data_IF_177424723844
#
_entry.id   IF_177424723844
#
_cell.length_a   1.000
_cell.length_b   1.000
_cell.length_c   1.000
_cell.angle_alpha   90.00
_cell.angle_beta   90.00
_cell.angle_gamma   90.00
#
_symmetry.space_group_name_H-M   'P 1'
#
loop_
_entity.id
_entity.type
_entity.pdbx_description
1 polymer ?
#
# COMPACT_ATOMS: atom_id res chain seq x y z
N UNK A 1 -9.63 -1.96 20.03
CA UNK A 1 -8.47 -3.15 19.83
C UNK A 1 -9.23 -4.16 18.94
N UNK A 2 -8.43 -4.85 17.84
CA UNK A 2 -9.74 -5.82 17.10
C UNK A 2 -9.19 -7.11 17.87
N UNK A 3 -10.21 -7.78 17.92
CA UNK A 3 -10.21 -9.15 18.60
C UNK A 3 -9.97 -10.16 17.48
N UNK A 4 -9.36 -11.38 18.19
CA UNK A 4 -9.28 -12.57 17.37
C UNK A 4 -10.58 -12.76 16.48
N UNK A 5 -11.63 -13.17 16.81
CA UNK A 5 -12.68 -12.79 15.95
C UNK A 5 -12.75 -12.35 14.91
N UNK A 6 -12.86 -11.10 15.04
CA UNK A 6 -12.81 -9.85 13.78
C UNK A 6 -11.27 -9.90 12.53
N UNK A 7 -10.52 -10.45 13.61
CA UNK A 7 -8.77 -11.10 12.69
C UNK A 7 -9.77 -12.18 11.54
N UNK A 8 -10.19 -13.41 12.57
CA UNK A 8 -10.83 -14.83 11.85
C UNK A 8 -11.62 -14.31 10.89
N UNK A 9 -12.34 -13.13 10.77
CA UNK A 9 -13.50 -13.02 9.60
C UNK A 9 -12.81 -12.30 8.83
N UNK A 10 -12.05 -11.85 9.03
CA UNK A 10 -11.49 -10.79 7.90
C UNK A 10 -10.47 -11.61 6.99
N UNK A 11 -9.50 -12.49 7.44
CA UNK A 11 -8.89 -14.11 7.07
C UNK A 11 -9.73 -14.68 5.85
N UNK A 12 -10.98 -15.13 6.32
CA UNK A 12 -12.05 -15.98 5.44
C UNK A 12 -12.97 -15.16 4.24
N UNK A 13 -12.98 -14.03 5.05
CA UNK A 13 -13.67 -13.23 3.89
C UNK A 13 -12.39 -12.88 2.96
N UNK A 14 -11.71 -12.67 3.01
CA UNK A 14 -10.02 -11.90 2.19
C UNK A 14 -9.58 -13.12 1.58
N UNK A 15 -9.81 -14.64 2.05
CA UNK A 15 -9.73 -15.78 1.47
C UNK A 15 -10.40 -15.93 0.39
N UNK A 16 -11.15 -15.80 0.08
CA UNK A 16 -12.41 -15.89 -0.75
C UNK A 16 -12.54 -14.65 -1.77
N UNK A 17 -12.69 -13.25 -1.13
CA UNK A 17 -12.67 -11.81 -2.43
C UNK A 17 -11.45 -10.96 -2.15
N UNK A 18 -10.35 -11.34 -1.48
CA UNK A 18 -9.34 -10.40 -1.22
C UNK A 18 -8.60 -10.55 -2.93
N UNK A 19 -7.52 -9.94 -3.00
CA UNK A 19 -6.60 -9.10 -3.93
C UNK A 19 -5.31 -9.00 -3.20
N UNK A 20 -3.67 -9.84 -3.64
CA UNK A 20 -3.10 -9.15 -2.53
C UNK A 20 -1.75 -8.99 -3.51
N UNK A 21 -1.74 -8.11 -3.86
CA UNK A 21 -0.43 -7.08 -4.93
C UNK A 21 0.26 -5.89 -4.35
N UNK A 22 0.81 -5.71 -5.52
CA UNK A 22 1.25 -4.34 -6.05
C UNK A 22 0.34 -3.69 -6.87
N UNK A 23 0.06 -1.76 -6.42
CA UNK A 23 0.07 -1.26 -7.33
C UNK A 23 1.40 -0.14 -7.85
N UNK A 24 1.54 -0.10 -9.01
CA UNK A 24 3.13 0.78 -9.30
C UNK A 24 4.03 0.71 -8.25
N UNK A 25 4.21 1.24 -6.89
CA UNK A 25 5.27 1.11 -6.12
C UNK A 25 4.32 0.87 -4.79
N UNK A 26 3.45 0.17 -4.47
CA UNK A 26 2.98 -0.13 -3.22
C UNK A 26 2.24 -1.12 -2.69
N UNK A 27 2.49 -2.01 -1.97
CA UNK A 27 1.87 -3.18 -1.92
C UNK A 27 0.57 -2.98 -1.49
N UNK A 28 -0.56 -3.48 -1.96
CA UNK A 28 -1.90 -3.15 -1.86
C UNK A 28 -3.04 -4.68 -1.37
N UNK A 29 -3.71 -4.40 -0.60
CA UNK A 29 -4.68 -5.70 -0.19
C UNK A 29 -6.21 -4.97 -1.30
N UNK A 30 -7.17 -5.23 -1.78
CA UNK A 30 -8.53 -4.87 -2.55
C UNK A 30 -9.19 -6.03 -2.42
N UNK A 31 -10.67 -5.84 -2.11
CA UNK A 31 -11.85 -6.54 -1.77
C UNK A 31 -12.82 -5.46 -2.30
N UNK A 32 -13.82 -6.26 -3.17
CA UNK A 32 -14.68 -6.11 -3.47
C UNK A 32 -16.34 -6.66 -3.76
N UNK A 33 -17.13 -6.04 -3.03
CA UNK A 33 -18.44 -6.21 -2.98
C UNK A 33 -19.62 -5.57 -3.36
N UNK A 34 -20.71 -6.23 -3.73
CA UNK A 34 -22.04 -5.97 -4.25
C UNK A 34 -22.53 -5.02 -3.24
N UNK A 35 -22.59 -6.33 -1.79
CA UNK A 35 -23.16 -5.44 -0.73
C UNK A 35 -21.94 -4.70 0.41
N UNK A 36 -22.42 -3.82 0.64
CA UNK A 36 -21.71 -2.45 1.27
C UNK A 36 -21.11 -2.88 2.49
N UNK A 37 -21.99 -3.38 3.27
CA UNK A 37 -21.42 -4.15 4.93
C UNK A 37 -20.64 -5.11 5.15
N UNK A 38 -19.66 -5.78 4.32
CA UNK A 38 -18.69 -6.58 4.80
C UNK A 38 -17.54 -5.33 4.34
N UNK A 39 -17.40 -4.50 3.54
CA UNK A 39 -16.53 -3.53 3.14
C UNK A 39 -16.00 -2.33 4.23
N UNK A 40 -17.25 -2.26 4.78
CA UNK A 40 -17.07 -1.12 5.90
C UNK A 40 -16.92 -1.78 7.23
N UNK A 41 -17.25 -3.06 7.09
CA UNK A 41 -16.12 -3.57 8.20
C UNK A 41 -14.89 -4.11 8.10
N UNK A 42 -14.53 -4.10 7.11
CA UNK A 42 -12.43 -3.77 6.86
C UNK A 42 -12.02 -2.75 6.96
N UNK A 43 -12.55 -1.58 6.51
CA UNK A 43 -12.74 -0.31 6.61
C UNK A 43 -12.58 0.17 7.85
N UNK A 44 -13.64 0.08 9.17
CA UNK A 44 -13.65 -0.45 10.08
C UNK A 44 -12.91 -0.74 11.35
N UNK A 45 -12.17 -2.00 10.80
CA UNK A 45 -11.36 -2.77 11.71
C UNK A 45 -9.30 -2.23 11.24
N UNK A 46 -9.58 -1.93 9.77
CA UNK A 46 -8.19 -2.02 9.44
C UNK A 46 -8.05 -1.04 8.60
N UNK A 47 -9.16 0.05 8.32
CA UNK A 47 -8.81 1.65 7.44
C UNK A 47 -8.81 1.09 6.11
N UNK A 48 -8.30 1.96 5.22
CA UNK A 48 -7.94 1.98 3.69
C UNK A 48 -9.24 2.66 3.32
N UNK A 49 -9.71 2.68 2.14
CA UNK A 49 -10.90 3.62 1.47
C UNK A 49 -11.53 2.79 1.03
N UNK A 50 -13.22 3.11 0.96
CA UNK A 50 -13.78 2.37 -0.50
C UNK A 50 -14.37 3.65 -1.38
N UNK A 51 -14.63 2.59 -2.55
CA UNK A 51 -14.92 3.38 -3.86
C UNK A 51 -16.30 2.41 -4.26
N UNK A 52 -17.27 3.20 -4.47
CA UNK A 52 -18.18 3.05 -5.42
C UNK A 52 -17.75 2.53 -6.77
N UNK A 53 -17.99 1.42 -7.63
CA UNK A 53 -17.42 1.31 -9.22
C UNK A 53 -18.39 1.06 -9.81
N UNK A 54 -18.65 1.38 -11.08
CA UNK A 54 -19.22 1.18 -11.74
C UNK A 54 -19.14 0.52 -12.93
N UNK A 55 -18.27 -0.58 -12.76
CA UNK A 55 -17.96 -1.33 -13.87
C UNK A 55 -18.99 -2.62 -13.80
N UNK A 56 -19.75 -2.66 -15.20
CA UNK A 56 -21.00 -3.59 -15.93
C UNK A 56 -22.25 -2.87 -15.42
N UNK A 57 -23.32 -4.04 -14.88
CA UNK A 57 -24.57 -3.71 -15.43
C UNK A 57 -25.26 -3.65 -13.25
N UNK A 58 -23.70 -3.91 -12.33
CA UNK A 58 -23.79 -3.58 -11.08
C UNK A 58 -22.78 -2.83 -10.57
N UNK A 59 -23.47 -1.59 -9.92
CA UNK A 59 -22.35 -0.97 -9.27
C UNK A 59 -21.82 -1.89 -7.77
N UNK A 60 -20.17 -2.27 -7.50
CA UNK A 60 -20.07 -2.81 -6.81
C UNK A 60 -19.01 -1.37 -5.63
N UNK A 61 -18.96 -1.76 -4.53
CA UNK A 61 -17.94 -1.81 -3.52
C UNK A 61 -16.89 -2.20 -3.25
N UNK A 62 -15.72 -1.16 -3.77
CA UNK A 62 -14.30 -1.58 -3.46
C UNK A 62 -13.50 -1.16 -2.84
N UNK A 63 -12.86 -2.17 -1.52
CA UNK A 63 -12.25 -1.33 -0.59
C UNK A 63 -10.96 -2.03 -0.68
N UNK A 64 -9.86 -0.91 -0.46
CA UNK A 64 -8.42 -0.88 -0.80
C UNK A 64 -7.56 -0.05 0.06
N UNK A 65 -6.70 -1.42 1.11
CA UNK A 65 -5.68 -1.02 1.83
C UNK A 65 -4.29 -0.55 1.11
N UNK A 66 -3.77 0.26 1.54
CA UNK A 66 -2.44 0.10 0.56
C UNK A 66 -1.11 0.59 1.15
N UNK A 67 0.44 0.55 0.61
CA UNK A 67 1.63 0.77 1.77
C UNK A 67 1.77 -0.61 3.23
N UNK A 68 2.13 0.29 3.75
CA UNK A 68 2.85 -0.30 5.19
C UNK A 68 1.45 -1.00 5.84
N UNK A 69 0.73 -0.71 5.82
CA UNK A 69 -0.88 -1.05 6.61
C UNK A 69 -1.31 -2.32 6.07
N UNK A 70 -1.23 -2.17 4.31
CA UNK A 70 -1.75 -3.12 3.84
C UNK A 70 -0.44 -4.26 4.18
N UNK A 71 1.01 -4.39 4.27
CA UNK A 71 2.15 -5.21 4.98
C UNK A 71 1.85 -5.38 6.43
N UNK A 72 1.56 -4.85 7.02
CA UNK A 72 1.16 -5.12 8.18
C UNK A 72 -0.22 -6.49 8.68
N UNK A 73 -1.06 -6.37 7.82
CA UNK A 73 -2.92 -6.78 7.28
C UNK A 73 -2.11 -8.58 6.49
N UNK A 74 -1.44 -8.36 5.81
CA UNK A 74 -0.75 -9.31 5.60
C UNK A 74 -0.25 -10.49 6.60
N UNK A 75 0.89 -9.86 6.60
CA UNK A 75 1.66 -10.62 7.95
C UNK A 75 0.46 -11.23 8.93
N UNK A 76 -0.29 -9.90 10.09
CA UNK A 76 -1.39 -10.84 10.66
C UNK A 76 -2.04 -11.79 10.02
N UNK A 77 -2.64 -11.92 8.68
CA UNK A 77 -3.62 -13.08 8.19
C UNK A 77 -2.52 -14.32 7.75
N UNK A 78 -1.17 -14.00 7.29
CA UNK A 78 -0.17 -15.11 6.94
C UNK A 78 -0.96 -16.52 7.12
N UNK A 79 -1.20 -16.77 8.58
CA UNK A 79 -1.15 -18.31 8.77
C UNK A 79 -2.73 -18.68 8.96
N UNK A 80 -3.16 -17.59 8.39
CA UNK A 80 -5.03 -17.98 8.34
C UNK A 80 -5.45 -18.27 7.11
N UNK A 81 -4.18 -17.89 6.26
CA UNK A 81 -4.64 -18.02 5.15
C UNK A 81 -4.44 -19.41 4.04
N UNK A 82 -5.14 -19.86 3.02
CA UNK A 82 -4.68 -20.98 1.99
C UNK A 82 -2.94 -20.81 1.56
N UNK A 83 -2.73 -22.04 1.46
CA UNK A 83 -1.25 -22.19 0.73
C UNK A 83 -1.27 -21.09 -0.12
N UNK A 84 -2.08 -21.09 -1.32
CA UNK A 84 -1.67 -20.17 -2.51
C UNK A 84 -2.02 -18.24 -2.42
N UNK A 85 -2.72 -18.29 -1.34
CA UNK A 85 -2.78 -17.02 -1.30
C UNK A 85 -1.38 -16.25 0.02
N UNK A 86 -1.19 -17.65 0.80
CA UNK A 86 0.63 -16.83 1.06
C UNK A 86 1.51 -16.53 0.52
N UNK A 87 1.40 -17.78 -1.03
CA UNK A 87 2.40 -17.68 -1.98
C UNK A 87 2.37 -16.34 -2.53
N UNK A 88 1.20 -15.44 -2.51
CA UNK A 88 1.03 -14.32 -3.56
C UNK A 88 1.35 -13.35 -2.04
N UNK A 89 1.38 -13.94 -0.89
CA UNK A 89 1.82 -12.35 -0.01
C UNK A 89 3.26 -12.49 0.02
N UNK A 90 4.03 -14.03 0.01
CA UNK A 90 5.67 -14.03 0.06
C UNK A 90 5.82 -13.35 -1.63
N UNK A 91 5.04 -13.27 -2.53
CA UNK A 91 5.53 -12.60 -3.24
C UNK A 91 5.53 -11.12 -3.64
N UNK A 92 4.76 -11.02 -2.72
CA UNK A 92 4.38 -9.08 -2.34
C UNK A 92 5.53 -8.90 -1.41
N UNK A 93 5.97 -9.36 -0.73
CA UNK A 93 6.98 -9.16 0.33
C UNK A 93 8.09 -9.35 -0.12
N UNK A 94 8.85 -10.10 -0.98
CA UNK A 94 9.71 -10.07 -2.06
C UNK A 94 9.90 -8.87 -2.62
N UNK A 95 9.09 -8.53 -3.22
CA UNK A 95 8.75 -7.06 -4.54
C UNK A 95 9.00 -6.04 -3.44
N UNK A 96 8.89 -5.93 -2.02
CA UNK A 96 8.56 -5.03 -1.36
C UNK A 96 9.87 -4.71 -0.60
N UNK A 97 10.61 -5.74 -0.27
CA UNK A 97 12.00 -5.40 -0.06
C UNK A 97 12.75 -5.05 -1.15
N UNK A 98 12.83 -5.81 -2.29
CA UNK A 98 13.53 -5.53 -3.17
C UNK A 98 13.47 -3.84 -3.93
N UNK A 99 12.29 -3.42 -3.76
CA UNK A 99 12.08 -2.14 -4.20
C UNK A 99 12.87 -1.06 -3.38
N UNK A 100 13.35 -0.25 -4.49
CA UNK A 100 14.46 0.97 -3.61
C UNK A 100 12.60 2.10 -2.80
N UNK A 101 13.50 2.29 -1.81
CA UNK A 101 12.49 3.35 -0.74
C UNK A 101 12.39 4.47 -1.88
N UNK A 102 10.70 4.78 -1.38
CA UNK A 102 10.24 5.68 -2.04
C UNK A 102 11.10 7.30 -2.11
N UNK A 103 11.14 8.44 -3.20
CA UNK A 103 12.57 9.27 -3.35
C UNK A 103 12.55 10.36 -1.82
N UNK A 104 10.89 10.06 -1.91
CA UNK A 104 10.89 10.70 -0.06
C UNK A 104 11.44 10.06 1.05
N UNK A 105 12.16 8.89 1.05
CA UNK A 105 12.56 8.24 1.92
C UNK A 105 14.01 7.85 1.65
N UNK A 106 14.71 8.61 0.60
CA UNK A 106 16.15 8.33 0.21
C UNK A 106 16.82 9.62 0.87
N UNK A 107 17.67 8.82 1.79
CA UNK A 107 19.09 9.83 2.46
C UNK A 107 19.31 10.54 1.50
N UNK A 108 19.97 10.56 0.22
CA UNK A 108 20.74 11.11 -0.76
C UNK A 108 19.96 11.46 -2.07
N UNK A 109 20.41 12.37 -3.38
CA UNK A 109 20.15 12.70 -4.02
C UNK A 109 20.76 11.03 -5.06
N UNK A 110 20.15 11.11 -6.46
CA UNK A 110 21.42 10.11 -7.57
C UNK A 110 22.60 10.34 -7.56
N UNK A 111 22.99 11.56 -7.46
CA UNK A 111 24.38 11.57 -7.47
C UNK A 111 25.64 11.72 -5.91
N UNK A 112 24.53 10.94 -4.84
CA UNK A 112 25.19 10.64 -3.56
C UNK A 112 25.16 11.81 -2.76
N UNK A 113 24.13 13.36 -2.91
CA UNK A 113 24.33 14.37 -2.14
C UNK A 113 23.36 14.15 -1.03
N UNK A 114 23.78 14.15 0.03
CA UNK A 114 22.84 13.84 1.56
C UNK A 114 21.97 14.61 1.60
N UNK A 115 19.97 14.39 1.38
CA UNK A 115 19.27 15.41 1.95
C UNK A 115 19.18 15.95 3.73
N UNK A 116 20.09 17.07 3.58
CA UNK A 116 20.48 18.21 4.92
C UNK A 116 19.07 19.04 4.74
N UNK A 117 19.02 19.66 6.08
CA UNK A 117 18.08 20.83 6.15
C UNK A 117 18.70 21.81 5.25
N UNK A 118 19.73 21.76 4.69
CA UNK A 118 20.43 23.11 3.43
C UNK A 118 20.51 22.64 2.63
N UNK A 119 20.59 21.07 2.23
CA UNK A 119 20.67 20.70 0.83
C UNK A 119 19.11 20.71 0.45
N UNK A 120 18.44 20.65 0.95
CA UNK A 120 16.86 20.31 0.22
C UNK A 120 16.01 21.13 0.10
N UNK A 121 15.64 21.18 -1.01
CA UNK A 121 14.47 21.83 -1.74
C UNK A 121 13.12 21.48 -1.58
N UNK A 122 12.13 22.04 -2.03
CA UNK A 122 10.61 21.94 -1.73
C UNK A 122 10.70 21.54 -3.52
N UNK A 123 9.98 20.91 -4.40
CA UNK A 123 9.51 20.98 -5.64
C UNK A 123 7.84 20.95 -5.73
N UNK A 124 7.57 22.61 -5.67
CA UNK A 124 6.08 22.84 -5.85
C UNK A 124 5.43 21.79 -7.05
N UNK A 125 5.81 21.61 -7.90
CA UNK A 125 5.35 20.76 -9.40
C UNK A 125 5.15 19.40 -8.92
N UNK A 126 5.75 18.85 -7.86
CA UNK A 126 5.79 17.27 -7.53
C UNK A 126 5.90 17.23 -6.14
N UNK A 127 5.21 16.28 -5.38
CA UNK A 127 5.11 15.71 -4.29
C UNK A 127 6.72 14.94 -3.89
N UNK A 128 7.77 16.16 -3.96
CA UNK A 128 9.15 15.72 -3.83
C UNK A 128 10.13 16.43 -3.52
N UNK A 129 11.75 16.04 -3.06
CA UNK A 129 12.70 16.86 -2.51
C UNK A 129 13.67 16.76 -3.85
N UNK A 130 14.01 18.11 -4.11
CA UNK A 130 14.96 18.44 -4.77
C UNK A 130 16.40 18.70 -3.74
N UNK A 131 17.49 18.34 -4.88
CA UNK A 131 19.22 18.71 -4.64
C UNK A 131 19.10 20.25 -4.44
N UNK A 132 19.77 20.33 -3.62
CA UNK A 132 20.02 22.11 -3.94
C UNK A 132 21.53 22.24 -4.82
N UNK A 133 22.59 21.43 -3.72
CA UNK A 133 24.01 21.15 -4.79
C UNK A 133 23.27 21.05 -6.03
N UNK A 134 22.65 19.97 -6.53
CA UNK A 134 22.43 19.23 -8.06
C UNK A 134 21.99 20.49 -9.12
N UNK A 135 21.06 21.52 -8.20
CA UNK A 135 20.24 22.48 -9.03
C UNK A 135 21.36 23.48 -9.40
N UNK A 136 22.40 23.86 -8.45
CA UNK A 136 23.42 25.06 -8.49
C UNK A 136 24.16 24.93 -9.95
N UNK A 137 24.65 23.55 -9.80
CA UNK A 137 25.79 22.83 -10.87
C UNK A 137 24.79 22.91 -12.51
N UNK A 138 23.42 23.12 -12.58
CA UNK A 138 22.47 23.09 -13.43
C UNK A 138 22.41 24.61 -14.13
N UNK A 139 23.16 25.52 -13.72
CA UNK A 139 22.84 26.75 -13.58
C UNK A 139 24.26 27.59 -13.93
N UNK A 140 25.42 26.94 -14.17
CA UNK A 140 26.74 27.26 -14.52
C UNK A 140 27.16 26.60 -15.88
#
# INVERSE_FOLDING_TARGET
>A
MISPSEINWAAGFLEGEGYFGFDTDHPRIIAGQVQRWPVDLLMRYFGGTIRLTHTRKHPFYLWVLSGHRAIGLMMTLYNLLSPKRQDKIRFVFSEWKSRRPAFRYRRACSKGHEYTKHNTISIKSRIGRGCRICKNREAD
#
